data_IF_819164692257
#
_entry.id   IF_819164692257
#
_cell.length_a   1.000
_cell.length_b   1.000
_cell.length_c   1.000
_cell.angle_alpha   90.00
_cell.angle_beta   90.00
_cell.angle_gamma   90.00
#
_symmetry.space_group_name_H-M   'P 1'
#
loop_
_entity.id
_entity.type
_entity.pdbx_description
1 polymer ?
#
# COMPACT_ATOMS: atom_id res chain seq x y z
N UNK A 1 5.75 -18.27 -7.30
CA UNK A 1 5.77 -17.20 -6.23
C UNK A 1 7.70 -16.79 -5.88
N UNK A 2 7.61 -15.68 -6.96
CA UNK A 2 9.15 -15.35 -7.06
C UNK A 2 9.11 -14.76 -5.92
N UNK A 3 10.87 -15.36 -5.36
CA UNK A 3 11.23 -14.61 -4.21
C UNK A 3 12.18 -13.46 -4.50
N UNK A 4 10.71 -12.52 -4.26
CA UNK A 4 11.43 -10.93 -4.53
C UNK A 4 12.59 -10.97 -3.13
N UNK A 5 14.12 -10.44 -3.41
CA UNK A 5 14.66 -10.24 -1.96
C UNK A 5 13.80 -9.05 -1.17
N UNK A 6 13.31 -9.62 -0.37
CA UNK A 6 12.09 -9.24 1.23
C UNK A 6 13.49 -7.76 2.08
N UNK A 7 12.65 -6.86 1.19
CA UNK A 7 13.52 -5.75 1.78
C UNK A 7 13.33 -5.54 3.02
N UNK A 8 13.95 -5.30 3.60
CA UNK A 8 13.11 -5.08 5.08
C UNK A 8 12.96 -3.54 5.54
N UNK A 9 11.88 -3.83 5.75
CA UNK A 9 11.63 -2.16 6.48
C UNK A 9 12.13 -1.59 7.47
N UNK A 10 12.75 -0.54 8.22
CA UNK A 10 12.70 -0.66 9.24
C UNK A 10 11.40 -0.12 10.49
N UNK A 11 12.28 -0.92 12.04
CA UNK A 11 11.06 -0.88 12.74
C UNK A 11 10.03 0.59 12.94
N UNK A 12 11.27 1.77 12.91
CA UNK A 12 10.62 2.85 13.05
C UNK A 12 9.70 3.38 11.75
N UNK A 13 9.26 2.66 10.56
CA UNK A 13 8.86 3.27 9.26
C UNK A 13 7.14 2.00 9.79
N UNK A 14 7.74 0.98 9.73
CA UNK A 14 6.65 0.05 10.09
C UNK A 14 5.86 0.48 11.15
N UNK A 15 6.23 1.13 12.73
CA UNK A 15 5.67 1.64 13.27
C UNK A 15 5.07 2.92 13.20
N UNK A 16 5.09 3.69 12.18
CA UNK A 16 4.79 5.43 11.57
C UNK A 16 3.54 4.72 10.82
N UNK A 17 4.28 3.58 10.04
CA UNK A 17 2.24 3.08 9.33
C UNK A 17 1.11 2.97 9.95
N UNK A 18 1.62 2.20 10.91
CA UNK A 18 0.48 2.00 11.93
C UNK A 18 0.33 2.06 12.48
N UNK A 19 1.03 3.29 12.88
CA UNK A 19 0.34 4.71 13.94
C UNK A 19 -0.58 5.92 12.97
N UNK A 20 -0.29 5.37 11.50
CA UNK A 20 -1.13 6.32 11.00
C UNK A 20 -2.56 5.89 10.40
N UNK A 21 -2.40 3.95 10.33
CA UNK A 21 -3.51 3.28 10.45
C UNK A 21 -4.15 3.47 11.67
N UNK A 22 -3.90 3.19 12.43
CA UNK A 22 -4.94 3.45 13.69
C UNK A 22 -5.42 5.31 13.83
N UNK A 23 -4.49 6.20 13.58
CA UNK A 23 -5.11 7.49 13.35
C UNK A 23 -6.34 7.42 12.27
N UNK A 24 -6.08 6.76 11.19
CA UNK A 24 -7.58 6.91 9.99
C UNK A 24 -8.60 5.74 10.65
N UNK A 25 -8.15 5.62 11.94
CA UNK A 25 -9.70 4.36 12.44
C UNK A 25 -9.80 2.83 11.55
N UNK A 26 -8.22 2.69 10.86
CA UNK A 26 -7.97 1.49 10.34
C UNK A 26 -8.80 1.08 9.10
N UNK A 27 -9.28 2.68 8.43
CA UNK A 27 -10.42 3.21 7.05
C UNK A 27 -9.29 3.62 5.83
N UNK A 28 -9.52 3.71 4.54
CA UNK A 28 -8.82 4.64 3.82
C UNK A 28 -10.26 5.18 3.17
N UNK A 29 -10.06 6.69 2.57
CA UNK A 29 -10.89 6.97 1.85
C UNK A 29 -10.05 7.00 0.09
N UNK A 30 -10.89 7.42 -0.58
CA UNK A 30 -10.35 7.20 -2.15
C UNK A 30 -9.51 8.22 -2.20
N UNK A 31 -8.98 9.16 -1.59
CA UNK A 31 -8.05 10.29 -1.98
C UNK A 31 -6.74 9.57 -1.26
N UNK A 32 -6.77 9.12 0.25
CA UNK A 32 -5.76 8.43 0.78
C UNK A 32 -5.13 7.44 -0.33
N UNK A 33 -6.42 6.40 -0.59
CA UNK A 33 -5.61 5.23 -1.63
C UNK A 33 -5.17 5.51 -2.70
N UNK A 34 -5.59 6.36 -3.59
CA UNK A 34 -4.93 7.10 -4.67
C UNK A 34 -3.74 7.77 -4.61
N UNK A 35 -3.07 7.94 -3.24
CA UNK A 35 -2.05 8.78 -2.75
C UNK A 35 -1.05 7.62 -2.93
N UNK A 36 -1.68 6.14 -1.88
CA UNK A 36 -0.78 4.95 -2.11
C UNK A 36 -0.30 4.15 -3.19
N UNK A 37 -1.23 4.50 -3.97
CA UNK A 37 -1.59 3.88 -5.45
C UNK A 37 -0.30 4.61 -6.48
N UNK A 38 -0.18 5.91 -6.40
CA UNK A 38 0.98 6.69 -6.81
C UNK A 38 1.96 6.97 -6.23
N UNK A 39 2.06 6.39 -4.71
CA UNK A 39 3.25 6.24 -4.25
C UNK A 39 3.98 4.87 -4.33
N UNK A 40 3.12 4.11 -4.79
CA UNK A 40 3.62 2.50 -5.18
C UNK A 40 3.81 2.67 -6.37
N UNK A 41 3.08 3.27 -7.51
CA UNK A 41 3.80 3.26 -9.11
C UNK A 41 5.29 4.00 -9.32
N UNK A 42 4.99 5.17 -8.48
CA UNK A 42 6.29 5.84 -8.62
C UNK A 42 7.69 5.63 -7.95
N UNK A 43 7.29 5.12 -6.53
CA UNK A 43 8.27 4.39 -5.79
C UNK A 43 9.21 3.16 -6.01
N UNK A 44 10.50 3.70 -5.15
CA UNK A 44 11.53 2.69 -5.68
C UNK A 44 10.87 1.31 -5.05
N UNK A 45 12.19 0.20 -4.73
CA UNK A 45 11.49 -1.10 -3.83
C UNK A 45 10.90 -1.08 -2.34
N UNK A 46 11.55 -0.11 -1.61
CA UNK A 46 11.43 0.49 -0.51
C UNK A 46 9.86 0.94 -0.39
N UNK A 47 9.40 2.10 -0.90
CA UNK A 47 8.43 2.55 -0.49
C UNK A 47 7.27 1.83 -1.20
N UNK A 48 7.45 1.02 -2.05
CA UNK A 48 6.10 -0.31 -2.44
C UNK A 48 6.12 -1.53 -1.62
N UNK A 49 7.17 -1.86 -0.42
CA UNK A 49 7.32 -2.16 0.33
C UNK A 49 6.73 -1.81 1.74
N UNK A 50 6.88 -0.47 1.83
CA UNK A 50 6.16 0.06 2.80
C UNK A 50 4.76 0.59 2.37
N UNK A 51 4.18 0.65 1.52
CA UNK A 51 2.53 0.46 1.16
C UNK A 51 1.81 -0.44 0.92
N UNK A 52 2.79 -1.54 0.48
CA UNK A 52 2.35 -3.02 0.49
C UNK A 52 1.66 -3.63 2.06
N UNK A 53 2.78 -3.04 2.82
CA UNK A 53 2.82 -3.04 4.64
C UNK A 53 1.44 -2.65 5.32
N UNK A 54 1.51 -0.98 4.40
CA UNK A 54 0.32 -0.25 4.95
C UNK A 54 -0.83 -1.33 5.37
N UNK A 55 -1.30 -1.31 3.78
CA UNK A 55 -2.26 -1.71 3.65
C UNK A 55 -2.65 -3.09 3.50
N UNK A 56 -1.62 -4.05 4.06
CA UNK A 56 -2.08 -5.84 5.14
C UNK A 56 -2.32 -5.34 6.31
N UNK A 57 -1.71 -4.56 6.73
CA UNK A 57 -2.04 -4.33 7.97
C UNK A 57 -3.50 -3.80 8.65
N UNK A 58 -4.18 -3.57 6.82
CA UNK A 58 -5.53 -2.99 7.25
C UNK A 58 -6.34 -4.10 6.01
N UNK A 59 -5.79 -4.79 6.06
CA UNK A 59 -7.04 -5.90 5.04
C UNK A 59 -6.93 -5.71 3.86
N UNK A 60 -6.11 -4.59 3.39
CA UNK A 60 -6.21 -4.01 2.05
C UNK A 60 -5.59 -5.44 1.09
N UNK A 61 -5.70 -6.70 0.98
CA UNK A 61 -4.73 -7.63 0.62
C UNK A 61 -4.69 -7.62 -1.09
N UNK A 62 -5.76 -7.78 -1.77
CA UNK A 62 -6.59 -7.88 -3.10
C UNK A 62 -6.02 -6.45 -3.63
N UNK A 63 -6.01 -5.19 -3.03
CA UNK A 63 -5.09 -4.21 -3.82
C UNK A 63 -4.17 -4.41 -4.03
N UNK A 64 -3.21 -4.62 -2.80
CA UNK A 64 -1.60 -4.96 -2.80
C UNK A 64 -1.34 -6.18 -3.85
N UNK A 65 -1.85 -7.10 -4.14
CA UNK A 65 -2.34 -8.09 -5.17
C UNK A 65 -1.86 -6.96 -6.35
N UNK A 66 -3.36 -6.42 -6.54
CA UNK A 66 -3.19 -5.39 -7.93
C UNK A 66 -2.01 -4.56 -8.05
N UNK A 67 -1.34 -4.15 -7.20
CA UNK A 67 -0.52 -3.24 -7.17
C UNK A 67 1.06 -4.06 -7.49
N UNK A 68 1.25 -4.95 -6.72
CA UNK A 68 2.43 -5.81 -7.07
C UNK A 68 2.20 -6.76 -8.64
N UNK A 69 0.76 -6.79 -9.09
CA UNK A 69 0.87 -7.14 -10.67
C UNK A 69 0.94 -6.27 -11.68
N UNK A 70 1.27 -4.71 -11.08
CA UNK A 70 1.11 -3.70 -11.68
C UNK A 70 0.20 -3.19 -12.51
N UNK A 71 -1.26 -3.37 -11.94
CA UNK A 71 -2.84 -3.23 -12.54
C UNK A 71 -3.54 -1.93 -11.71
N UNK A 72 -1.99 -0.73 -12.06
CA UNK A 72 -2.28 0.84 -11.18
C UNK A 72 -3.83 0.94 -11.60
N UNK A 73 -4.11 1.22 -13.04
CA UNK A 73 -5.33 1.48 -13.56
C UNK A 73 -6.56 0.98 -13.31
N UNK A 74 -6.41 0.03 -13.05
CA UNK A 74 -7.21 -1.05 -12.93
C UNK A 74 -7.74 -0.70 -11.27
N UNK A 75 -7.01 -0.91 -10.01
CA UNK A 75 -7.24 -0.67 -9.14
C UNK A 75 -7.70 1.36 -8.95
N UNK A 76 -7.34 1.84 -9.76
CA UNK A 76 -7.65 3.43 -10.20
C UNK A 76 -9.04 3.62 -10.05
N UNK A 77 -9.62 2.71 -10.99
CA UNK A 77 -10.58 3.23 -11.22
C UNK A 77 -11.68 2.51 -10.55
N UNK A 78 -11.74 1.34 -9.42
CA UNK A 78 -12.14 0.75 -8.58
C UNK A 78 -12.49 1.82 -7.55
N UNK A 79 -11.32 2.09 -7.19
CA UNK A 79 -11.36 3.06 -6.06
C UNK A 79 -11.81 4.60 -5.92
N UNK A 80 -12.34 4.85 -7.38
CA UNK A 80 -13.23 5.61 -8.30
C UNK A 80 -14.51 5.75 -7.71
N UNK A 81 -15.19 4.43 -7.15
CA UNK A 81 -16.50 4.18 -6.71
C UNK A 81 -16.28 4.37 -5.34
N UNK A 82 -15.39 4.14 -4.50
CA UNK A 82 -15.42 4.12 -3.30
C UNK A 82 -16.46 5.10 -2.02
#
# INVERSE_FOLDING_TARGET
>A
MKIMATIELRESDKKRATNLNRKNKYGLDSTQMMRLINSHQNGDAYKRTLVEYRLTDINFHREVELLMNGKYDELKEQVKQW
#
